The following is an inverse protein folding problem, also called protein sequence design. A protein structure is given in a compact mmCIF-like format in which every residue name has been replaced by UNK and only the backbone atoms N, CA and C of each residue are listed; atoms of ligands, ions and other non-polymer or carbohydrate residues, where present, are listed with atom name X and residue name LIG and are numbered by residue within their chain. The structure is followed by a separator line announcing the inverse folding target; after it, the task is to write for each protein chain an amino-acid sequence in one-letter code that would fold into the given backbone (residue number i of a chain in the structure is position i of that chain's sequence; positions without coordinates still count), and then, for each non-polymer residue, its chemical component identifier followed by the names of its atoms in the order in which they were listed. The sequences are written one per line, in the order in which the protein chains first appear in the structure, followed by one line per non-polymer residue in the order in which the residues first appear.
data_IF_477931865316
#
_entry.id   IF_477931865316
#
_cell.length_a   1.000
_cell.length_b   1.000
_cell.length_c   1.000
_cell.angle_alpha   90.00
_cell.angle_beta   90.00
_cell.angle_gamma   90.00
#
_symmetry.space_group_name_H-M   'P 1'
#
loop_
_entity.id
_entity.type
_entity.pdbx_description
1 polymer ?
#
# COMPACT_ATOMS: atom_id res chain seq x y z
N UNK A 1 10.95 -40.23 21.90
CA UNK A 1 10.09 -39.69 21.60
C UNK A 1 10.76 -38.21 22.35
N UNK A 2 11.16 -37.17 22.02
CA UNK A 2 12.26 -36.15 22.76
C UNK A 2 11.95 -34.84 22.29
N UNK A 3 11.83 -34.55 23.45
CA UNK A 3 11.66 -32.63 23.55
C UNK A 3 12.31 -31.82 22.48
N UNK A 4 11.45 -31.30 21.41
CA UNK A 4 12.50 -30.13 20.85
C UNK A 4 11.48 -29.05 21.12
N UNK A 5 11.71 -28.68 22.53
CA UNK A 5 11.13 -27.32 22.85
C UNK A 5 12.43 -26.79 23.67
N UNK A 6 13.85 -26.11 22.52
CA UNK A 6 14.66 -25.70 23.48
C UNK A 6 14.59 -24.37 23.74
N UNK A 7 15.06 -24.26 25.38
CA UNK A 7 14.95 -23.24 26.19
C UNK A 7 15.85 -21.97 25.40
N UNK A 8 14.70 -20.97 25.41
CA UNK A 8 15.15 -19.63 24.74
C UNK A 8 16.17 -18.88 25.91
N UNK A 9 17.45 -19.20 26.25
CA UNK A 9 18.08 -18.38 27.15
C UNK A 9 17.55 -16.98 26.75
N UNK A 10 17.57 -15.95 28.22
CA UNK A 10 16.99 -14.87 27.84
C UNK A 10 18.80 -14.09 27.64
N UNK A 11 18.94 -13.54 26.72
CA UNK A 11 20.28 -12.50 26.43
C UNK A 11 19.73 -11.12 27.00
N UNK A 12 21.03 -11.00 27.57
CA UNK A 12 20.94 -9.50 27.93
C UNK A 12 21.27 -8.58 26.92
N UNK A 13 19.88 -7.57 27.04
CA UNK A 13 19.27 -6.67 26.28
C UNK A 13 20.38 -5.38 25.80
N UNK A 14 21.35 -6.30 25.11
CA UNK A 14 22.68 -5.56 24.16
C UNK A 14 22.13 -4.03 23.76
N UNK A 15 22.71 -2.65 24.40
CA UNK A 15 22.45 -1.34 23.86
C UNK A 15 21.61 -1.32 22.38
N UNK A 16 20.65 -1.13 22.94
CA UNK A 16 19.83 -0.34 21.07
C UNK A 16 20.49 0.57 20.78
N UNK A 17 21.44 0.04 19.75
CA UNK A 17 21.83 1.07 18.48
C UNK A 17 20.46 2.17 18.50
N UNK A 18 21.09 3.40 19.01
CA UNK A 18 19.43 4.29 18.84
C UNK A 18 19.56 5.15 17.62
N UNK A 19 19.80 4.15 16.13
CA UNK A 19 19.58 4.58 14.83
C UNK A 19 17.86 4.38 15.46
N UNK A 20 17.10 5.52 14.13
CA UNK A 20 15.80 6.26 14.70
C UNK A 20 14.78 4.65 14.42
N UNK A 21 14.47 4.24 16.11
CA UNK A 21 13.09 3.67 15.96
C UNK A 21 11.94 4.07 16.03
N UNK A 22 10.80 3.92 14.69
CA UNK A 22 10.01 4.44 14.80
C UNK A 22 8.70 3.67 15.78
N UNK A 23 7.48 4.53 15.94
CA UNK A 23 6.39 4.06 16.60
C UNK A 23 5.80 3.28 16.20
N UNK A 24 5.37 1.99 16.39
CA UNK A 24 4.35 1.35 15.95
C UNK A 24 3.31 0.86 17.53
N UNK A 25 2.14 1.26 17.11
CA UNK A 25 0.74 1.08 17.92
C UNK A 25 -0.30 0.34 17.34
N UNK A 26 -1.01 -0.74 18.05
CA UNK A 26 -1.74 -1.32 18.22
C UNK A 26 -3.19 0.11 18.54
N UNK A 27 -3.95 -0.21 16.96
CA UNK A 27 -5.03 0.82 17.20
C UNK A 27 -6.03 0.33 16.55
N UNK A 28 -7.44 0.28 17.45
CA UNK A 28 -8.56 -0.17 17.07
C UNK A 28 -9.36 0.63 16.28
N UNK A 29 -10.03 -0.11 15.61
CA UNK A 29 -11.12 0.94 14.69
C UNK A 29 -12.11 0.58 14.89
N UNK A 30 -13.31 1.07 15.80
CA UNK A 30 -14.65 0.73 16.75
C UNK A 30 -15.74 1.60 15.93
N UNK A 31 -16.22 0.99 14.86
CA UNK A 31 -17.47 1.65 14.26
C UNK A 31 -19.26 1.20 14.79
N UNK A 32 -19.75 2.15 15.10
CA UNK A 32 -20.89 1.62 15.48
C UNK A 32 -21.18 1.10 16.88
N UNK A 33 -20.47 1.09 17.28
CA UNK A 33 -19.80 0.25 18.53
C UNK A 33 -19.40 -1.37 18.31
N UNK A 34 -18.94 -1.47 17.06
CA UNK A 34 -18.10 -3.04 16.84
C UNK A 34 -17.22 -2.88 16.34
N UNK A 35 -16.16 -3.49 17.35
CA UNK A 35 -14.31 -3.33 16.34
C UNK A 35 -14.29 -4.38 15.18
N UNK A 36 -13.69 -3.11 14.16
CA UNK A 36 -13.73 -3.87 12.38
C UNK A 36 -12.54 -4.44 12.76
N UNK A 37 -11.17 -4.00 12.94
CA UNK A 37 -9.84 -4.28 12.66
C UNK A 37 -9.05 -3.74 13.93
N UNK A 38 -8.40 -3.48 13.98
CA UNK A 38 -6.63 -3.74 14.85
C UNK A 38 -5.53 -3.14 14.04
N UNK A 39 -5.32 -1.80 13.58
CA UNK A 39 -4.13 -1.43 13.25
C UNK A 39 -2.72 -1.75 13.61
N UNK A 40 -2.07 -1.77 12.86
CA UNK A 40 -0.43 -1.59 13.43
C UNK A 40 0.28 -0.88 12.57
N UNK A 41 0.40 0.49 13.49
CA UNK A 41 0.29 1.36 12.25
C UNK A 41 0.92 2.50 13.35
N UNK A 42 1.67 3.77 13.17
CA UNK A 42 2.14 4.72 13.58
C UNK A 42 0.90 5.53 14.02
N UNK A 43 1.28 6.16 15.07
CA UNK A 43 -0.03 6.89 16.03
C UNK A 43 -0.20 8.28 15.29
N UNK A 44 -0.36 8.50 14.05
CA UNK A 44 -0.28 10.04 13.60
C UNK A 44 -1.28 9.60 12.85
N UNK A 45 -2.34 10.64 12.29
CA UNK A 45 -3.16 10.81 11.43
C UNK A 45 -4.30 9.66 11.39
N UNK A 46 -4.95 9.48 12.82
CA UNK A 46 -5.17 8.14 13.17
C UNK A 46 -6.93 8.41 12.22
N UNK A 47 -7.35 9.46 12.41
CA UNK A 47 -8.71 10.02 12.01
C UNK A 47 -8.94 10.22 10.23
N UNK A 48 -7.48 10.36 9.88
CA UNK A 48 -7.45 10.30 8.09
C UNK A 48 -7.05 8.43 7.93
N UNK A 49 -6.57 7.48 8.40
CA UNK A 49 -6.57 5.70 8.65
C UNK A 49 -7.87 5.50 8.56
N UNK A 50 -8.65 6.32 9.31
CA UNK A 50 -9.89 5.61 9.40
C UNK A 50 -11.10 5.55 8.51
N UNK A 51 -11.09 7.14 7.85
CA UNK A 51 -11.45 7.63 7.04
C UNK A 51 -11.30 6.95 5.68
N UNK A 52 -9.99 6.60 5.88
CA UNK A 52 -9.37 6.31 4.46
C UNK A 52 -9.92 5.03 4.36
N UNK A 53 -9.68 4.09 5.50
CA UNK A 53 -9.69 2.28 5.42
C UNK A 53 -10.94 2.41 5.17
N UNK A 54 -12.27 2.99 6.19
CA UNK A 54 -13.38 3.17 5.47
C UNK A 54 -13.81 3.27 4.20
N UNK A 55 -13.90 4.29 3.33
CA UNK A 55 -13.59 4.40 2.01
C UNK A 55 -13.31 3.32 1.42
N UNK A 56 -11.78 3.39 1.66
CA UNK A 56 -11.25 2.01 0.46
C UNK A 56 -11.96 0.96 0.76
N UNK A 57 -12.35 0.26 1.70
CA UNK A 57 -13.06 -0.96 1.63
C UNK A 57 -14.75 -0.83 1.44
N UNK A 58 -15.33 0.21 1.32
CA UNK A 58 -16.46 0.55 0.63
C UNK A 58 -17.89 0.82 1.36
N UNK A 59 -17.20 0.82 2.69
CA UNK A 59 -18.30 1.48 4.25
C UNK A 59 -18.74 2.73 4.04
N UNK A 60 -18.08 3.76 3.51
CA UNK A 60 -18.64 5.31 2.90
C UNK A 60 -18.39 5.40 1.73
N UNK A 61 -18.85 6.21 1.24
CA UNK A 61 -18.85 6.80 -0.56
C UNK A 61 -18.30 8.20 -0.22
N UNK A 62 -18.65 8.77 1.33
CA UNK A 62 -18.35 10.43 1.51
C UNK A 62 -18.23 10.92 2.68
N UNK A 63 -17.93 11.75 3.45
CA UNK A 63 -17.97 12.48 4.77
C UNK A 63 -19.57 12.69 5.11
N UNK A 64 -20.69 12.51 3.74
CA UNK A 64 -21.86 12.54 4.46
C UNK A 64 -22.55 11.54 5.18
N UNK A 65 -21.86 9.96 5.06
CA UNK A 65 -22.09 8.91 5.58
C UNK A 65 -21.12 8.58 7.09
N UNK A 66 -20.24 9.94 7.29
CA UNK A 66 -19.97 9.94 8.73
C UNK A 66 -20.54 11.01 9.81
N UNK A 67 -21.24 10.79 11.05
CA UNK A 67 -21.88 10.99 11.95
C UNK A 67 -20.51 11.83 12.74
N UNK A 68 -19.47 10.91 13.46
CA UNK A 68 -19.04 11.24 14.45
C UNK A 68 -17.45 10.39 13.88
N UNK A 69 -16.19 10.96 14.01
CA UNK A 69 -15.30 10.20 14.08
C UNK A 69 -13.92 10.84 15.60
N UNK A 70 -13.65 10.28 16.37
CA UNK A 70 -13.14 10.90 17.71
C UNK A 70 -11.82 9.88 17.58
N UNK A 71 -10.81 9.89 18.66
CA UNK A 71 -9.47 9.52 19.01
C UNK A 71 -9.15 9.53 19.71
N UNK A 72 -9.19 8.19 20.83
CA UNK A 72 -8.87 7.94 22.30
C UNK A 72 -7.65 8.78 22.39
N UNK A 73 -7.76 9.89 23.27
CA UNK A 73 -6.47 10.17 24.09
C UNK A 73 -5.28 9.39 24.30
N UNK A 74 -5.25 7.85 24.32
CA UNK A 74 -4.01 7.46 24.55
C UNK A 74 -3.69 7.20 23.31
N UNK A 75 -4.52 7.52 22.09
CA UNK A 75 -4.43 7.25 20.14
C UNK A 75 -4.25 5.39 19.83
N UNK A 76 -5.31 4.54 21.21
CA UNK A 76 -5.13 3.60 21.07
C UNK A 76 -6.34 3.10 20.32
N UNK A 77 -7.57 3.94 20.22
CA UNK A 77 -8.39 3.29 19.30
C UNK A 77 -8.97 4.87 19.05
N UNK A 78 -10.38 4.34 17.46
CA UNK A 78 -10.41 5.15 16.99
C UNK A 78 -12.20 5.26 16.70
N UNK A 79 -12.72 5.94 17.15
CA UNK A 79 -14.41 5.64 17.49
C UNK A 79 -15.08 6.20 16.05
N UNK A 80 -15.63 5.89 15.75
CA UNK A 80 -16.44 5.83 14.29
C UNK A 80 -18.07 6.07 14.27
N UNK A 81 -18.63 6.93 13.94
CA UNK A 81 -20.32 6.63 14.01
C UNK A 81 -20.73 6.76 12.55
N UNK A 82 -21.23 5.84 12.00
CA UNK A 82 -21.65 6.38 10.58
C UNK A 82 -23.26 5.78 10.34
N UNK A 83 -23.73 6.56 9.41
CA UNK A 83 -24.92 6.10 8.77
C UNK A 83 -25.84 5.33 8.33
N UNK A 84 -26.49 4.65 8.59
CA UNK A 84 -27.12 3.01 8.36
C UNK A 84 -26.03 2.46 7.06
N UNK A 85 -25.64 1.51 7.42
CA UNK A 85 -24.31 0.27 6.68
C UNK A 85 -24.94 -0.70 6.73
N UNK A 86 -25.37 -1.29 5.83
CA UNK A 86 -25.67 -2.61 5.51
C UNK A 86 -25.27 -3.40 6.27
N UNK A 87 -25.62 -4.71 6.53
CA UNK A 87 -24.41 -5.83 7.73
C UNK A 87 -23.37 -6.47 6.33
N UNK A 88 -24.34 -6.49 5.27
CA UNK A 88 -23.49 -7.06 4.23
C UNK A 88 -21.95 -6.73 3.80
N UNK A 89 -22.02 -5.16 4.31
CA UNK A 89 -21.14 -4.07 4.00
C UNK A 89 -20.08 -4.85 5.35
N UNK A 90 -20.51 -4.76 6.22
CA UNK A 90 -19.51 -5.07 7.50
C UNK A 90 -18.86 -6.23 7.37
N UNK A 91 -19.51 -7.15 7.17
CA UNK A 91 -19.37 -8.24 6.93
C UNK A 91 -18.33 -8.45 5.91
N UNK A 92 -18.37 -7.94 4.62
CA UNK A 92 -17.65 -7.75 3.80
C UNK A 92 -16.18 -6.89 4.19
N UNK A 93 -16.11 -6.12 4.81
CA UNK A 93 -15.22 -5.18 5.28
C UNK A 93 -14.42 -5.52 6.54
N UNK A 94 -14.82 -6.46 7.15
CA UNK A 94 -14.26 -7.69 8.18
C UNK A 94 -13.84 -8.83 7.59
N UNK A 95 -14.60 -9.22 6.43
CA UNK A 95 -13.73 -10.25 5.70
C UNK A 95 -12.61 -9.81 4.82
N UNK A 96 -12.15 -8.55 4.38
CA UNK A 96 -11.30 -7.76 3.84
C UNK A 96 -9.94 -7.75 4.85
N UNK A 97 -10.77 -7.27 5.93
CA UNK A 97 -9.14 -7.33 7.23
C UNK A 97 -8.63 -8.18 7.21
N UNK A 98 -9.21 -9.61 7.06
CA UNK A 98 -8.60 -10.74 7.56
C UNK A 98 -7.92 -11.18 6.79
N UNK A 99 -8.69 -11.45 5.81
CA UNK A 99 -8.21 -11.94 4.30
C UNK A 99 -7.49 -11.72 3.79
N UNK A 100 -6.01 -10.74 4.10
CA UNK A 100 -4.91 -9.98 3.33
C UNK A 100 -4.74 -11.13 2.31
N UNK A 101 -4.91 -11.03 1.04
CA UNK A 101 -4.51 -11.73 -0.27
C UNK A 101 -5.78 -12.42 -0.66
N UNK A 102 -6.56 -12.48 -0.45
CA UNK A 102 -7.67 -13.00 -0.91
C UNK A 102 -8.77 -11.38 -1.75
N UNK A 103 -8.18 -11.02 -2.89
CA UNK A 103 -8.74 -9.92 -3.60
C UNK A 103 -9.98 -10.29 -4.22
N UNK A 104 -10.31 -11.75 -4.54
CA UNK A 104 -10.87 -12.70 -5.38
C UNK A 104 -12.50 -12.04 -5.26
N UNK A 105 -13.03 -12.12 -3.73
CA UNK A 105 -14.47 -11.75 -3.43
C UNK A 105 -14.67 -10.40 -3.52
N UNK A 106 -13.54 -9.29 -3.51
CA UNK A 106 -14.03 -7.79 -4.09
C UNK A 106 -14.04 -7.79 -5.33
N UNK A 107 -13.29 -8.33 -6.12
CA UNK A 107 -13.00 -8.54 -7.60
C UNK A 107 -14.25 -8.42 -8.35
N UNK A 108 -15.08 -9.57 -7.86
CA UNK A 108 -16.20 -9.77 -8.24
C UNK A 108 -17.70 -9.23 -8.42
N UNK A 109 -17.62 -8.19 -7.10
CA UNK A 109 -18.38 -6.99 -6.87
C UNK A 109 -18.20 -6.38 -7.79
N UNK A 110 -16.48 -5.18 -7.99
CA UNK A 110 -16.26 -4.50 -8.50
C UNK A 110 -16.30 -4.62 -10.18
N UNK A 111 -16.17 -5.70 -10.48
CA UNK A 111 -15.88 -5.97 -12.13
C UNK A 111 -16.73 -5.83 -13.11
N UNK A 112 -17.93 -5.07 -13.01
CA UNK A 112 -18.91 -4.23 -13.67
C UNK A 112 -19.16 -2.84 -13.48
N UNK A 113 -19.13 -1.85 -12.82
CA UNK A 113 -19.55 -0.98 -12.45
C UNK A 113 -18.44 0.05 -11.86
N UNK A 114 -17.06 -0.29 -11.62
CA UNK A 114 -16.13 0.67 -11.48
C UNK A 114 -14.87 0.47 -11.91
N UNK A 115 -14.72 0.25 -13.39
CA UNK A 115 -13.62 0.39 -14.49
C UNK A 115 -13.49 2.10 -14.17
N UNK A 116 -12.20 2.36 -13.97
CA UNK A 116 -11.57 3.65 -13.91
C UNK A 116 -11.37 3.54 -15.31
N UNK A 117 -12.69 4.54 -15.71
CA UNK A 117 -12.59 5.67 -17.30
C UNK A 117 -11.97 7.00 -17.27
N UNK A 118 -11.11 7.21 -17.21
CA UNK A 118 -10.04 8.59 -17.10
C UNK A 118 -9.46 8.74 -18.54
N UNK A 119 -9.61 9.92 -19.03
CA UNK A 119 -8.82 10.57 -19.88
C UNK A 119 -7.40 10.80 -19.85
N UNK A 120 -7.11 10.85 -17.90
CA UNK A 120 -5.80 11.38 -17.28
C UNK A 120 -4.67 11.14 -18.16
N UNK A 121 -3.62 12.29 -18.91
CA UNK A 121 -2.18 11.79 -19.26
C UNK A 121 -1.40 12.71 -18.71
N UNK A 122 0.10 11.93 -18.04
CA UNK A 122 1.28 12.79 -17.32
C UNK A 122 2.61 12.24 -18.24
N UNK A 123 3.26 13.47 -18.19
CA UNK A 123 4.94 13.58 -18.34
C UNK A 123 5.44 12.13 -17.58
N UNK A 124 6.41 11.31 -18.27
CA UNK A 124 7.21 10.11 -17.48
C UNK A 124 7.91 11.56 -16.46
N UNK A 125 8.74 12.92 -16.87
CA UNK A 125 9.96 13.30 -16.07
C UNK A 125 8.93 13.92 -14.97
N UNK A 126 7.43 14.27 -15.09
CA UNK A 126 6.86 14.87 -13.93
C UNK A 126 6.77 13.98 -13.23
N UNK A 127 5.99 13.02 -13.41
CA UNK A 127 6.48 11.64 -12.58
C UNK A 127 7.38 11.71 -11.50
N UNK A 128 8.64 11.41 -11.90
CA UNK A 128 10.04 11.34 -11.49
C UNK A 128 10.25 12.82 -10.19
N UNK A 129 10.00 13.69 -10.66
CA UNK A 129 9.59 15.41 -10.02
C UNK A 129 8.64 14.89 -8.86
N UNK A 130 7.57 14.11 -9.15
CA UNK A 130 6.36 14.30 -7.73
C UNK A 130 7.46 12.99 -6.86
N UNK A 131 7.99 12.14 -7.63
CA UNK A 131 8.79 10.69 -6.54
C UNK A 131 9.24 11.65 -6.17
N UNK A 132 10.18 12.13 -6.46
CA UNK A 132 11.71 13.06 -5.81
C UNK A 132 11.65 14.12 -4.57
N UNK A 133 9.69 14.60 -4.70
CA UNK A 133 9.25 15.53 -4.28
C UNK A 133 9.26 15.04 -2.83
N UNK A 134 8.14 13.89 -2.67
CA UNK A 134 7.74 12.56 -1.94
C UNK A 134 8.83 12.36 -1.26
N UNK A 135 9.56 11.87 -1.74
CA UNK A 135 11.01 11.39 -0.97
C UNK A 135 11.54 12.50 -0.21
N UNK A 136 11.35 13.49 -0.62
CA UNK A 136 11.76 14.50 0.25
C UNK A 136 10.99 14.89 1.38
N UNK A 137 9.59 14.76 1.14
CA UNK A 137 8.93 15.83 2.58
C UNK A 137 8.77 14.12 3.42
N UNK A 138 9.14 12.95 2.94
CA UNK A 138 9.25 11.64 3.70
C UNK A 138 9.85 11.28 4.91
N UNK A 139 9.45 12.25 6.00
CA UNK A 139 10.92 12.44 6.83
C UNK A 139 11.50 11.70 7.78
N UNK A 140 10.08 10.52 8.25
CA UNK A 140 10.37 9.14 8.98
C UNK A 140 10.97 8.17 7.86
N UNK A 141 10.37 8.18 7.18
CA UNK A 141 10.77 7.19 6.03
C UNK A 141 12.23 7.10 5.92
N UNK A 142 12.78 9.07 5.51
CA UNK A 142 14.53 8.85 4.94
C UNK A 142 15.23 8.46 6.72
N UNK A 143 14.74 8.87 7.76
CA UNK A 143 15.38 8.76 8.93
C UNK A 143 15.67 7.62 9.24
N UNK A 144 14.35 6.49 9.05
CA UNK A 144 14.56 4.96 9.75
C UNK A 144 15.03 3.96 8.35
N UNK A 145 14.57 4.08 7.26
CA UNK A 145 14.38 3.51 6.07
C UNK A 145 13.20 1.97 6.53
N UNK A 146 12.53 2.01 7.81
CA UNK A 146 11.56 1.18 8.35
C UNK A 146 9.90 1.36 8.03
N UNK A 147 9.72 2.58 7.89
CA UNK A 147 8.48 3.16 7.11
C UNK A 147 8.27 2.96 6.11
N UNK A 148 6.84 2.92 5.03
CA UNK A 148 6.35 3.30 4.08
C UNK A 148 5.96 4.56 4.09
N UNK A 149 5.98 5.32 2.80
CA UNK A 149 5.17 6.56 2.52
C UNK A 149 4.54 6.35 1.29
N UNK A 150 3.38 6.69 1.37
CA UNK A 150 2.42 7.04 0.19
C UNK A 150 2.19 8.43 -0.04
N UNK A 151 1.51 9.22 -1.89
CA UNK A 151 1.09 10.39 -1.57
C UNK A 151 0.31 10.35 -2.68
N UNK A 152 -0.51 11.54 -2.59
CA UNK A 152 -1.60 11.59 -3.62
C UNK A 152 -1.00 13.09 -4.06
N UNK A 153 -1.07 12.74 -6.05
CA UNK A 153 -0.85 13.93 -6.72
C UNK A 153 -1.29 13.83 -8.11
N UNK A 154 -0.89 15.30 -8.63
CA UNK A 154 -1.74 15.58 -9.42
C UNK A 154 -1.11 15.57 -10.65
N UNK A 155 -1.59 15.99 -12.01
CA UNK A 155 -0.51 16.70 -12.91
C UNK A 155 0.73 17.71 -12.50
N UNK A 156 0.21 18.49 -11.70
CA UNK A 156 1.37 19.71 -11.16
C UNK A 156 2.12 19.51 -9.69
N UNK A 157 1.28 19.26 -9.04
CA UNK A 157 1.64 18.78 -7.63
C UNK A 157 1.49 17.48 -6.86
N UNK A 158 2.02 17.35 -5.28
CA UNK A 158 2.13 16.67 -4.89
C UNK A 158 0.68 17.32 -3.59
N UNK A 159 -0.32 16.72 -3.63
CA UNK A 159 -1.41 17.19 -2.71
C UNK A 159 -1.64 16.45 -0.97
N UNK A 160 -0.93 15.55 -1.28
CA UNK A 160 -1.26 14.95 0.27
C UNK A 160 0.22 14.18 0.07
N UNK A 161 0.99 13.64 1.49
CA UNK A 161 1.32 12.48 1.74
C UNK A 161 1.53 12.19 3.08
N UNK A 162 1.52 10.71 3.46
CA UNK A 162 1.59 9.97 4.83
C UNK A 162 2.53 8.63 4.93
N UNK A 163 3.13 8.48 6.06
CA UNK A 163 3.54 7.75 6.41
C UNK A 163 3.25 6.81 7.15
N UNK A 164 3.46 5.50 7.19
CA UNK A 164 3.02 4.82 7.76
C UNK A 164 4.03 3.61 7.98
N UNK A 165 3.99 2.44 9.22
CA UNK A 165 4.82 0.87 8.97
C UNK A 165 3.85 0.09 7.78
N UNK A 166 2.23 0.07 7.95
CA UNK A 166 1.99 -0.27 6.68
C UNK A 166 1.46 0.62 5.89
N UNK A 167 2.14 -0.49 4.11
CA UNK A 167 2.23 0.15 3.09
C UNK A 167 0.29 0.50 3.18
N UNK A 168 -0.25 -0.34 3.28
CA UNK A 168 -1.55 -0.36 3.51
C UNK A 168 -2.58 1.16 4.17
N UNK A 169 -1.79 1.45 5.41
CA UNK A 169 -2.30 2.06 6.50
C UNK A 169 -1.98 3.42 5.60
N UNK A 170 -0.72 3.93 5.07
CA UNK A 170 -0.03 4.86 4.59
C UNK A 170 -1.06 5.29 3.45
N UNK A 171 -1.28 4.27 2.42
CA UNK A 171 -2.12 4.51 1.17
C UNK A 171 -3.83 4.95 2.01
N UNK A 172 -4.21 4.54 3.14
CA UNK A 172 -5.23 4.69 3.83
C UNK A 172 -5.75 6.19 3.91
N UNK A 173 -4.24 6.83 4.84
CA UNK A 173 -4.39 8.21 5.60
C UNK A 173 -4.31 8.62 4.72
N UNK A 174 -3.12 8.87 3.68
CA UNK A 174 -3.45 9.48 1.91
C UNK A 174 -5.09 9.69 1.10
N UNK A 175 -5.74 8.42 1.41
CA UNK A 175 -7.14 8.69 0.56
C UNK A 175 -7.91 9.61 2.09
N UNK A 176 -7.74 9.08 2.99
CA UNK A 176 -8.36 9.95 4.24
C UNK A 176 -8.53 11.15 4.19
N UNK A 177 -6.95 11.52 3.97
CA UNK A 177 -6.87 13.05 3.69
C UNK A 177 -7.57 13.41 3.02
N UNK A 178 -7.47 13.06 1.60
CA UNK A 178 -8.35 13.26 0.42
C UNK A 178 -9.94 13.90 0.79
N UNK A 179 -10.64 12.93 1.22
CA UNK A 179 -11.97 12.58 1.82
C UNK A 179 -11.83 13.95 2.81
N UNK A 180 -11.18 13.67 3.77
CA UNK A 180 -11.61 15.25 4.73
C UNK A 180 -11.56 16.41 4.43
N UNK A 181 -10.34 16.30 3.26
CA UNK A 181 -10.45 17.89 2.68
C UNK A 181 -11.04 18.06 1.17
N UNK A 182 -12.17 17.36 0.76
CA UNK A 182 -12.75 17.50 -0.40
C UNK A 182 -12.11 17.47 -1.55
N UNK A 183 -11.11 16.51 -1.42
CA UNK A 183 -10.39 16.49 -2.82
C UNK A 183 -10.75 15.35 -3.82
N UNK A 184 -10.53 15.77 -5.19
CA UNK A 184 -11.59 14.64 -5.73
C UNK A 184 -10.47 13.62 -6.40
N UNK A 185 -10.64 12.46 -5.83
CA UNK A 185 -9.35 11.69 -6.34
C UNK A 185 -9.33 11.12 -7.54
N UNK A 186 -10.95 11.20 -8.28
CA UNK A 186 -10.64 10.95 -9.89
C UNK A 186 -9.65 11.53 -11.07
N UNK A 187 -9.55 12.98 -9.84
CA UNK A 187 -8.51 13.64 -11.04
C UNK A 187 -6.77 13.94 -10.49
N UNK A 188 -6.60 12.76 -9.78
CA UNK A 188 -5.19 12.35 -9.20
C UNK A 188 -5.04 11.10 -9.06
N UNK A 189 -3.64 10.49 -8.69
CA UNK A 189 -3.15 9.52 -8.52
C UNK A 189 -1.95 8.94 -7.10
N UNK A 190 -1.78 8.06 -7.23
CA UNK A 190 -1.07 7.61 -5.92
C UNK A 190 0.39 7.45 -6.01
N UNK A 191 0.93 7.81 -5.58
CA UNK A 191 2.32 7.44 -5.19
C UNK A 191 2.59 6.91 -4.10
N UNK A 192 3.65 5.45 -3.93
CA UNK A 192 3.85 4.77 -2.96
C UNK A 192 5.91 4.30 -3.04
N UNK A 193 6.00 3.78 -1.98
CA UNK A 193 7.23 3.57 -1.36
C UNK A 193 7.15 1.52 -1.56
N UNK A 194 5.63 0.97 -1.65
CA UNK A 194 5.63 -0.30 -1.49
C UNK A 194 5.21 -1.10 -2.61
N UNK A 195 5.93 -2.02 -2.46
CA UNK A 195 4.90 -2.96 -3.75
C UNK A 195 3.75 -2.95 -3.97
N UNK A 196 3.27 -3.15 -5.07
CA UNK A 196 2.35 -2.85 -5.39
C UNK A 196 1.45 -4.25 -5.35
N UNK A 197 0.74 -4.73 -4.19
CA UNK A 197 -0.35 -6.06 -4.30
C UNK A 197 -1.34 -5.65 -4.60
N UNK A 198 -2.44 -6.70 -5.31
CA UNK A 198 -3.66 -6.45 -5.76
C UNK A 198 -4.38 -5.60 -4.68
N UNK A 199 -4.58 -5.55 -3.08
CA UNK A 199 -5.45 -5.03 -2.52
C UNK A 199 -4.83 -3.26 -2.47
N UNK A 200 -3.47 -2.77 -3.11
CA UNK A 200 -3.22 -2.09 -3.25
C UNK A 200 -4.24 -1.23 -4.45
N UNK A 201 -4.07 -2.21 -5.37
CA UNK A 201 -4.95 -1.60 -6.91
C UNK A 201 -6.41 -1.43 -6.39
N UNK A 202 -6.82 -2.54 -5.70
CA UNK A 202 -8.16 -2.04 -5.42
C UNK A 202 -8.75 -1.00 -4.85
N UNK A 203 -7.83 -0.43 -3.60
CA UNK A 203 -7.84 0.90 -3.14
C UNK A 203 -7.95 2.27 -4.22
N UNK A 204 -7.15 2.02 -5.31
CA UNK A 204 -7.03 2.91 -6.23
C UNK A 204 -7.88 2.81 -7.40
N UNK A 205 -9.03 1.70 -7.63
CA UNK A 205 -9.77 1.58 -8.15
C UNK A 205 -11.11 2.27 -7.32
N UNK A 206 -10.99 2.03 -6.25
CA UNK A 206 -12.26 2.64 -5.75
C UNK A 206 -11.75 3.61 -5.18
N UNK A 207 -11.31 4.73 -4.90
CA UNK A 207 -10.63 5.73 -5.36
C UNK A 207 -10.90 6.44 -6.77
N UNK A 208 -10.96 5.90 -7.34
CA UNK A 208 -11.14 5.99 -9.08
C UNK A 208 -10.29 6.86 -9.51
N UNK A 209 -8.90 6.62 -8.74
CA UNK A 209 -7.44 7.36 -9.84
C UNK A 209 -6.98 6.44 -10.51
N UNK A 210 -6.57 7.16 -11.55
CA UNK A 210 -6.27 6.07 -12.96
C UNK A 210 -4.92 5.75 -12.68
N UNK A 211 -4.46 6.41 -11.93
CA UNK A 211 -2.88 5.60 -12.10
C UNK A 211 -2.11 5.30 -10.11
N UNK A 212 -0.68 4.19 -10.47
CA UNK A 212 -0.57 4.25 -9.27
C UNK A 212 0.96 4.04 -9.88
N UNK A 213 1.54 4.86 -9.19
CA UNK A 213 3.10 4.60 -9.13
C UNK A 213 3.87 4.42 -8.14
N UNK A 214 4.95 3.74 -7.96
CA UNK A 214 5.77 2.82 -7.21
C UNK A 214 7.03 2.96 -7.45
N UNK A 215 7.83 3.11 -6.09
CA UNK A 215 9.32 2.50 -6.21
C UNK A 215 9.67 0.99 -6.26
N UNK A 216 8.58 0.54 -6.14
CA UNK A 216 9.09 -0.89 -6.37
C UNK A 216 7.94 -1.84 -7.84
N UNK A 217 7.78 -2.64 -7.78
CA UNK A 217 6.98 -3.50 -8.92
C UNK A 217 5.98 -3.80 -8.02
N UNK A 218 5.00 -3.98 -9.24
CA UNK A 218 3.59 -4.91 -9.16
C UNK A 218 4.00 -6.56 -8.78
N UNK A 219 2.80 -7.36 -8.35
CA UNK A 219 2.46 -8.71 -8.37
C UNK A 219 1.69 -8.90 -9.93
N UNK A 220 1.70 -10.32 -10.03
CA UNK A 220 1.34 -10.94 -11.22
C UNK A 220 -0.30 -10.27 -11.65
N UNK A 221 -0.71 -10.84 -9.84
CA UNK A 221 -2.62 -10.29 -9.82
C UNK A 221 -2.73 -8.85 -9.70
N UNK A 222 -2.00 -8.40 -9.28
CA UNK A 222 -2.12 -6.62 -9.41
C UNK A 222 -2.22 -5.66 -11.11
N UNK A 223 -1.30 -7.09 -11.44
CA UNK A 223 -1.21 -6.08 -13.08
C UNK A 223 -2.63 -6.75 -13.75
N UNK A 224 -3.32 -7.82 -13.42
CA UNK A 224 -3.81 -8.10 -13.92
C UNK A 224 -5.31 -7.74 -13.46
N UNK A 225 -5.49 -6.99 -12.26
CA UNK A 225 -6.19 -6.31 -11.66
C UNK A 225 -6.25 -4.87 -12.21
N UNK A 226 -5.45 -4.21 -12.19
CA UNK A 226 -5.66 -2.99 -13.04
C UNK A 226 -5.56 -3.23 -14.48
N UNK A 227 -5.09 -4.00 -14.93
CA UNK A 227 -5.37 -4.21 -16.79
C UNK A 227 -7.05 -4.34 -17.03
N UNK A 228 -7.71 -5.36 -16.04
CA UNK A 228 -9.06 -5.02 -15.87
C UNK A 228 -9.52 -3.90 -15.81
N UNK A 229 -9.47 -3.48 -14.51
CA UNK A 229 -10.30 -1.86 -13.85
C UNK A 229 -9.55 -0.98 -14.41
N UNK A 230 -8.89 -0.97 -15.53
CA UNK A 230 -8.53 0.71 -15.99
C UNK A 230 -7.39 1.66 -15.10
N UNK A 231 -6.55 0.73 -14.21
CA UNK A 231 -5.59 1.50 -14.10
C UNK A 231 -4.01 1.46 -14.24
N UNK A 232 -3.27 2.59 -14.75
CA UNK A 232 -1.89 2.48 -15.00
C UNK A 232 -1.34 2.09 -13.94
N UNK A 233 -0.06 1.42 -13.81
CA UNK A 233 0.95 0.78 -13.25
C UNK A 233 2.10 1.27 -13.65
N UNK A 234 2.83 2.30 -12.80
CA UNK A 234 4.47 2.40 -13.00
C UNK A 234 5.10 1.99 -11.92
N UNK A 235 5.78 1.22 -12.07
CA UNK A 235 7.25 0.56 -10.99
C UNK A 235 8.54 1.61 -10.86
N UNK A 236 9.15 0.45 -10.26
CA UNK A 236 10.84 1.52 -10.49
C UNK A 236 10.39 3.12 -10.88
N UNK A 237 9.69 3.72 -10.14
CA UNK A 237 9.38 5.27 -10.79
C UNK A 237 10.31 6.24 -9.92
N UNK A 238 11.22 5.84 -9.01
CA UNK A 238 12.23 6.59 -8.23
C UNK A 238 13.54 6.70 -8.86
N UNK A 239 13.88 5.61 -9.89
CA UNK A 239 14.95 5.48 -11.00
C UNK A 239 15.03 6.12 -11.88
N UNK A 240 16.16 6.44 -12.96
CA UNK A 240 16.16 6.69 -14.56
C UNK A 240 15.33 5.79 -15.17
N UNK A 241 14.62 4.85 -14.90
CA UNK A 241 13.93 3.88 -16.04
C UNK A 241 13.02 3.13 -15.39
N UNK A 242 11.81 4.11 -15.09
CA UNK A 242 10.32 3.44 -14.62
C UNK A 242 9.69 2.70 -15.31
N UNK A 243 9.28 1.79 -14.96
CA UNK A 243 8.26 0.79 -15.74
C UNK A 243 6.90 0.59 -15.94
N UNK A 244 6.04 0.68 -17.13
CA UNK A 244 4.56 1.06 -17.32
C UNK A 244 4.06 -0.33 -17.35
N UNK A 245 3.19 -0.72 -16.63
CA UNK A 245 2.83 -2.34 -16.46
C UNK A 245 1.12 -2.02 -17.10
N UNK A 246 0.64 -1.62 -17.15
CA UNK A 246 -0.66 -1.43 -18.03
C UNK A 246 -1.09 -0.02 -18.32
N UNK A 247 -1.64 -0.07 -19.27
CA UNK A 247 -2.34 1.50 -20.14
C UNK A 247 -1.22 2.24 -20.18
N UNK A 248 -0.41 2.45 -20.86
CA UNK A 248 0.96 2.98 -21.32
C UNK A 248 0.64 4.29 -21.97
N UNK A 249 -0.30 4.26 -22.18
CA UNK A 249 -0.81 6.18 -23.71
C UNK A 249 -1.19 6.99 -22.42
N UNK A 250 -1.39 6.56 -21.00
CA UNK A 250 -1.67 7.69 -19.70
C UNK A 250 0.22 8.36 -19.74
N UNK A 251 1.16 7.71 -20.16
CA UNK A 251 2.57 8.24 -19.70
C UNK A 251 3.18 8.69 -20.62
N UNK A 252 3.17 9.86 -21.60
CA UNK A 252 4.10 10.53 -22.25
C UNK A 252 5.48 10.63 -21.89
N UNK A 253 6.35 9.68 -22.82
CA UNK A 253 7.44 10.17 -22.47
C UNK A 253 8.05 10.88 -23.50
N UNK A 254 9.16 11.55 -23.55
CA UNK A 254 9.69 12.52 -24.16
C UNK A 254 10.86 11.43 -25.32
N UNK A 255 9.92 11.42 -26.54
CA UNK A 255 10.88 10.24 -27.41
C UNK A 255 12.10 9.81 -27.03
N UNK A 256 12.27 8.27 -26.48
CA UNK A 256 12.96 7.56 -26.36
C UNK A 256 12.31 6.33 -26.59
N UNK A 257 12.70 4.94 -27.10
CA UNK A 257 12.49 4.04 -27.88
C UNK A 257 11.03 3.01 -27.65
N UNK A 258 10.62 2.72 -28.95
CA UNK A 258 9.08 1.54 -28.27
C UNK A 258 9.88 0.64 -27.57
N UNK A 259 10.01 0.67 -26.17
CA UNK A 259 9.90 -0.71 -25.39
C UNK A 259 8.69 -1.40 -25.52
N UNK A 260 8.29 -2.22 -26.51
CA UNK A 260 7.60 -3.23 -26.22
C UNK A 260 7.66 -4.25 -25.78
N UNK A 261 7.21 -4.24 -24.58
CA UNK A 261 6.63 -5.86 -23.47
C UNK A 261 5.98 -6.30 -23.98
N UNK A 262 7.03 -7.44 -25.21
CA UNK A 262 6.04 -8.30 -25.23
C UNK A 262 6.43 -9.52 -24.06
N UNK A 263 5.28 -10.08 -23.59
CA UNK A 263 5.45 -11.19 -22.29
C UNK A 263 6.15 -11.52 -21.13
N UNK A 264 5.33 -10.51 -20.47
CA UNK A 264 6.31 -10.76 -18.85
C UNK A 264 5.42 -11.74 -18.48
N UNK A 265 4.73 -12.80 -19.04
CA UNK A 265 4.61 -14.02 -18.02
C UNK A 265 6.12 -14.92 -17.56
N UNK A 266 6.46 -14.19 -16.83
CA UNK A 266 7.97 -15.05 -16.42
C UNK A 266 6.81 -16.21 -15.48
N UNK A 267 6.93 -17.59 -15.98
CA UNK A 267 6.63 -18.74 -15.28
C UNK A 267 7.61 -19.03 -13.92
N UNK A 268 6.67 -18.97 -13.16
CA UNK A 268 7.60 -19.16 -11.78
C UNK A 268 7.63 -21.04 -11.22
N UNK A 269 7.17 -21.88 -12.42
CA UNK A 269 7.40 -23.02 -12.46
C UNK A 269 9.05 -23.45 -13.25
N UNK A 270 9.65 -22.37 -13.55
CA UNK A 270 10.97 -22.89 -13.76
C UNK A 270 12.63 -22.93 -13.12
N UNK A 271 12.39 -22.04 -11.48
CA UNK A 271 13.15 -22.11 -10.64
C UNK A 271 13.32 -23.21 -9.56
N UNK A 272 14.38 -23.95 -10.53
CA UNK A 272 14.63 -25.44 -9.98
C UNK A 272 15.42 -24.75 -8.88
N UNK A 273 15.09 -25.43 -7.80
CA UNK A 273 15.93 -25.26 -6.65
C UNK A 273 17.31 -26.00 -6.57
N UNK A 274 17.99 -26.41 -7.91
CA UNK A 274 19.07 -27.51 -7.89
C UNK A 274 19.67 -26.19 -8.32
N UNK A 275 20.76 -25.22 -7.57
CA UNK A 275 21.78 -24.46 -7.46
C UNK A 275 22.44 -23.61 -6.15
N UNK A 276 22.36 -24.05 -5.06
CA UNK A 276 22.76 -23.59 -3.84
C UNK A 276 23.98 -24.20 -3.70
N UNK A 277 25.41 -23.73 -4.19
CA UNK A 277 26.93 -23.81 -4.06
C UNK A 277 26.92 -24.48 -2.53
N UNK A 278 26.83 -25.88 -2.58
CA UNK A 278 27.27 -26.49 -1.05
C UNK A 278 28.71 -25.88 -0.87
N UNK A 279 28.96 -24.88 0.37
CA UNK A 279 29.71 -24.66 1.06
C UNK A 279 30.98 -25.74 1.68
N UNK A 280 31.83 -25.81 0.95
CA UNK A 280 33.34 -27.14 1.48
C UNK A 280 33.19 -26.86 2.89
N UNK A 281 32.68 -28.39 3.85
CA UNK A 281 33.83 -28.27 4.90
C UNK A 281 35.05 -28.11 5.05
N UNK A 282 35.82 -27.87 6.10
CA UNK A 282 36.61 -27.39 6.50
C UNK A 282 37.31 -28.81 6.81
N UNK A 283 38.39 -29.41 6.57
CA UNK A 283 39.56 -30.18 6.35
C UNK A 283 39.64 -30.17 7.63
N UNK A 284 39.69 -31.72 8.33
CA UNK A 284 40.23 -32.08 9.80
C UNK A 284 41.74 -32.52 9.49
N UNK A 285 42.41 -31.77 9.68
CA UNK A 285 44.16 -31.96 10.27
C UNK A 285 43.96 -32.03 11.76
N UNK A 286 44.62 -33.01 12.08
CA UNK A 286 45.07 -33.24 13.13
C UNK A 286 46.15 -32.83 13.74
N UNK A 287 46.14 -32.54 14.94
CA UNK A 287 47.68 -32.20 15.54
C UNK A 287 47.28 -33.16 16.74
N UNK A 288 48.31 -33.24 16.68
CA UNK A 288 48.84 -34.42 18.10
C UNK A 288 49.38 -33.49 18.80
#
# INVERSE_FOLDING_TARGET
MTDIFTQCRRREVKKINERAVFEETPVDLIVNGKELITFLCTPQFLDELAVGYLYSHGLISGLDNIQSCRVSGDLRKIFVSLKEVPPEQYELAHFLSIAYGNGSLYLNKLSREQKVNSNFTINQSKIQDLCRQMESAAVLYRKTGGVHCAALANESKLVAWREDIGRHNSIDKVIGRAILTGVDLSRHFIITTGRIASDMVLKTVVGRTPLMVSRSIPSNLAVEIADKLGVTLVGRAFGPDPIVYTYPWRVVARKQEKVIYKNLLFSIHNISVDKLPVSNKPDNQRLV
#
